data_IF_020462658762
#
_entry.id   IF_020462658762
#
_cell.length_a   1.000
_cell.length_b   1.000
_cell.length_c   1.000
_cell.angle_alpha   90.00
_cell.angle_beta   90.00
_cell.angle_gamma   90.00
#
_symmetry.space_group_name_H-M   'P 1'
#
loop_
_entity.id
_entity.type
_entity.pdbx_description
1 polymer ?
#
# COMPACT_ATOMS: atom_id res chain seq x y z
N UNK A 1 15.83 -19.40 21.80
CA UNK A 1 14.40 -19.62 20.82
C UNK A 1 13.98 -20.44 19.91
N UNK A 2 14.93 -21.07 19.34
CA UNK A 2 14.87 -21.81 18.05
C UNK A 2 14.32 -23.16 18.29
N UNK A 3 13.66 -23.99 19.27
CA UNK A 3 12.54 -24.90 19.95
C UNK A 3 11.60 -23.78 20.37
N UNK A 4 11.11 -22.96 20.18
CA UNK A 4 9.73 -22.57 20.14
C UNK A 4 9.25 -21.70 18.54
N UNK A 5 10.25 -21.85 17.86
CA UNK A 5 10.09 -21.01 16.85
C UNK A 5 10.26 -21.94 15.17
N UNK A 6 8.92 -22.52 14.93
CA UNK A 6 8.88 -23.62 13.34
C UNK A 6 8.83 -22.51 12.29
N UNK A 7 10.33 -22.06 11.58
CA UNK A 7 10.64 -21.50 10.76
C UNK A 7 10.35 -22.16 9.13
N UNK A 8 8.94 -22.05 8.38
CA UNK A 8 8.71 -22.51 7.35
C UNK A 8 9.14 -21.74 6.10
N UNK A 9 10.09 -22.20 5.10
CA UNK A 9 10.18 -21.02 4.12
C UNK A 9 9.66 -21.72 2.92
N UNK A 10 8.73 -20.56 1.78
CA UNK A 10 8.10 -20.85 1.13
C UNK A 10 8.55 -21.66 -0.43
N UNK A 11 10.16 -21.22 -0.49
CA UNK A 11 11.34 -21.78 -1.53
C UNK A 11 11.54 -22.82 -0.96
N UNK A 12 11.14 -23.52 0.06
CA UNK A 12 11.70 -24.95 0.54
C UNK A 12 10.97 -26.17 -0.23
N UNK A 13 11.37 -26.75 -1.69
CA UNK A 13 10.46 -27.43 -2.14
C UNK A 13 10.32 -29.12 -1.16
N UNK A 14 10.75 -29.16 0.13
CA UNK A 14 10.09 -30.41 0.82
C UNK A 14 8.86 -30.21 1.50
N UNK A 15 8.76 -28.89 1.87
CA UNK A 15 7.40 -28.31 2.09
C UNK A 15 6.37 -28.31 1.54
N UNK A 16 7.04 -27.44 0.53
CA UNK A 16 5.42 -26.87 -0.89
C UNK A 16 6.24 -27.38 -2.02
N UNK A 17 5.71 -28.57 -2.76
CA UNK A 17 6.39 -29.29 -3.54
C UNK A 17 5.58 -28.04 -5.05
N UNK A 18 4.51 -27.70 -4.39
CA UNK A 18 3.96 -26.99 -6.05
C UNK A 18 3.51 -25.86 -6.50
N UNK A 19 4.56 -24.98 -5.41
CA UNK A 19 4.43 -23.16 -5.49
C UNK A 19 5.50 -23.23 -7.27
N UNK A 20 4.67 -22.15 -7.74
CA UNK A 20 6.28 -21.62 -8.97
C UNK A 20 7.27 -21.22 -7.87
N UNK A 21 8.39 -20.48 -9.53
CA UNK A 21 9.24 -19.91 -8.97
C UNK A 21 8.37 -18.33 -8.80
N UNK A 22 9.12 -17.29 -7.96
CA UNK A 22 8.80 -16.00 -7.49
C UNK A 22 9.44 -15.23 -8.68
N UNK A 23 8.76 -14.68 -9.48
CA UNK A 23 9.44 -13.29 -9.78
C UNK A 23 9.03 -12.16 -9.37
N UNK A 24 10.06 -11.33 -9.20
CA UNK A 24 9.94 -10.00 -8.42
C UNK A 24 10.23 -9.38 -9.74
N UNK A 25 9.32 -7.96 -9.69
CA UNK A 25 9.56 -7.23 -11.09
C UNK A 25 9.63 -5.73 -9.95
N UNK A 26 10.10 -4.73 -10.23
CA UNK A 26 10.51 -3.29 -9.26
C UNK A 26 9.77 -2.29 -10.56
N UNK A 27 8.72 -1.80 -10.45
CA UNK A 27 8.13 -0.44 -11.34
C UNK A 27 7.78 0.77 -10.87
N UNK A 28 8.60 1.41 -11.11
CA UNK A 28 8.59 3.47 -10.52
C UNK A 28 7.39 4.35 -10.90
N UNK A 29 6.19 4.34 -10.24
CA UNK A 29 5.45 5.65 -10.60
C UNK A 29 6.08 6.94 -10.39
N UNK A 30 5.90 7.92 -11.34
CA UNK A 30 6.27 9.21 -11.50
C UNK A 30 4.91 10.22 -10.60
N UNK A 31 6.12 10.89 -9.53
CA UNK A 31 4.75 11.71 -8.86
C UNK A 31 4.09 12.92 -9.93
N UNK A 32 2.77 12.79 -9.27
CA UNK A 32 2.17 13.87 -10.00
C UNK A 32 2.56 15.18 -9.53
N UNK A 33 2.17 16.67 -10.47
CA UNK A 33 2.70 18.14 -10.05
C UNK A 33 1.97 18.62 -8.52
N UNK A 34 0.50 18.07 -8.27
CA UNK A 34 0.29 17.88 -6.80
C UNK A 34 0.62 17.22 -5.79
N UNK A 35 1.29 16.00 -6.16
CA UNK A 35 2.33 15.28 -5.22
C UNK A 35 3.32 15.78 -4.45
N UNK A 36 4.18 16.29 -5.99
CA UNK A 36 5.60 16.82 -5.72
C UNK A 36 5.53 18.38 -4.65
N UNK A 37 4.14 18.51 -4.89
CA UNK A 37 4.13 20.38 -4.06
C UNK A 37 4.01 20.02 -3.25
N UNK A 38 3.26 18.81 -2.27
CA UNK A 38 3.03 18.53 -1.15
C UNK A 38 4.19 17.76 -1.01
N UNK A 39 4.40 16.95 -1.22
CA UNK A 39 5.90 16.06 -0.97
C UNK A 39 7.26 17.31 -0.36
N UNK A 40 7.57 18.21 -1.57
CA UNK A 40 8.21 19.54 -0.94
C UNK A 40 7.94 20.20 0.21
N UNK A 41 7.09 20.32 0.75
CA UNK A 41 6.18 20.74 1.89
C UNK A 41 6.71 20.06 2.69
N UNK A 42 6.08 18.92 2.96
CA UNK A 42 6.71 18.23 4.24
C UNK A 42 8.06 18.13 4.26
N UNK A 43 8.71 18.13 3.70
CA UNK A 43 10.40 17.65 3.56
C UNK A 43 11.19 19.16 4.36
N UNK A 44 10.35 20.50 3.75
CA UNK A 44 10.78 21.73 3.99
C UNK A 44 10.23 21.96 5.55
N UNK A 45 8.95 21.43 5.71
CA UNK A 45 8.57 21.68 7.25
C UNK A 45 9.47 20.54 8.35
N UNK A 46 9.71 19.83 7.94
CA UNK A 46 10.16 18.61 8.63
C UNK A 46 11.69 19.36 9.05
N UNK A 47 12.27 19.87 7.72
CA UNK A 47 14.20 20.35 8.14
C UNK A 47 13.70 21.58 8.76
N UNK A 48 12.59 22.58 8.57
CA UNK A 48 12.53 23.61 9.45
C UNK A 48 12.67 23.77 11.26
N UNK A 49 11.63 22.17 11.46
CA UNK A 49 11.16 21.96 12.26
C UNK A 49 12.74 21.35 13.52
N UNK A 50 13.42 20.86 12.60
CA UNK A 50 14.81 20.06 13.12
C UNK A 50 15.35 21.13 13.72
N UNK A 51 15.67 21.70 12.81
CA UNK A 51 16.35 23.35 12.47
C UNK A 51 16.42 23.87 14.09
N UNK A 52 15.03 24.12 14.04
CA UNK A 52 14.77 25.00 15.45
C UNK A 52 14.69 24.70 16.59
N UNK A 53 14.33 23.26 16.65
CA UNK A 53 14.39 22.34 17.70
C UNK A 53 16.32 22.22 18.05
N UNK A 54 17.11 21.89 17.23
CA UNK A 54 18.56 22.25 17.33
C UNK A 54 18.81 23.42 18.08
N UNK A 55 18.59 24.60 17.21
CA UNK A 55 19.26 25.83 17.45
C UNK A 55 18.34 26.35 19.11
N UNK A 56 17.12 25.56 19.51
CA UNK A 56 16.70 25.78 21.22
C UNK A 56 17.99 24.48 22.02
N UNK A 57 18.66 24.39 21.55
CA UNK A 57 19.11 23.00 22.53
C UNK A 57 18.16 22.12 23.55
N UNK A 58 17.20 21.99 22.68
CA UNK A 58 15.87 21.06 23.63
C UNK A 58 15.78 19.81 23.20
N UNK A 59 16.33 19.11 22.11
CA UNK A 59 16.11 18.42 21.47
C UNK A 59 16.75 16.84 21.94
N UNK A 60 16.07 15.93 22.81
CA UNK A 60 16.65 14.72 22.36
C UNK A 60 16.80 14.15 21.04
N UNK A 61 17.60 13.29 20.99
CA UNK A 61 17.83 11.79 19.65
C UNK A 61 16.54 11.35 19.68
N UNK A 62 15.95 11.24 20.49
CA UNK A 62 14.21 10.30 20.43
C UNK A 62 13.52 11.55 19.97
N UNK A 63 13.61 12.53 20.02
CA UNK A 63 12.66 13.74 19.68
C UNK A 63 12.51 13.96 18.35
N UNK A 64 14.39 13.95 17.35
CA UNK A 64 14.55 13.69 15.89
C UNK A 64 13.84 12.50 15.32
N UNK A 65 14.08 11.41 16.25
CA UNK A 65 13.63 10.47 15.48
C UNK A 65 12.36 10.53 15.14
N UNK A 66 11.29 10.75 15.70
CA UNK A 66 9.70 11.05 16.15
C UNK A 66 9.51 11.94 14.97
N UNK A 67 10.02 13.12 14.68
CA UNK A 67 10.03 14.22 13.35
C UNK A 67 10.25 13.29 12.66
N UNK A 68 11.59 12.57 12.58
CA UNK A 68 11.73 12.09 11.16
C UNK A 68 10.82 11.12 10.51
N UNK A 69 10.15 10.15 11.57
CA UNK A 69 9.04 8.80 11.63
C UNK A 69 7.74 9.75 10.61
N UNK A 70 7.69 10.41 11.42
CA UNK A 70 6.20 11.09 11.11
C UNK A 70 6.23 12.31 9.82
N UNK A 71 7.01 12.44 9.43
CA UNK A 71 7.63 12.95 8.03
C UNK A 71 7.42 11.73 6.85
N UNK A 72 7.99 10.95 7.52
CA UNK A 72 8.03 9.54 6.37
C UNK A 72 6.81 9.27 6.45
N UNK A 73 5.87 8.79 7.22
CA UNK A 73 4.62 8.08 7.02
C UNK A 73 3.46 9.16 6.10
N UNK A 74 3.53 10.89 6.40
CA UNK A 74 2.96 11.71 5.41
C UNK A 74 3.56 11.71 4.26
N UNK A 75 4.96 11.35 4.08
CA UNK A 75 5.50 10.93 2.06
C UNK A 75 5.19 9.98 2.00
N UNK A 76 4.67 8.63 2.53
CA UNK A 76 4.20 7.76 1.93
C UNK A 76 2.28 7.89 1.70
N UNK A 77 2.02 8.24 2.39
CA UNK A 77 0.71 8.99 1.89
C UNK A 77 0.25 9.98 0.97
N UNK A 78 1.54 10.74 0.60
CA UNK A 78 1.34 11.54 -0.41
C UNK A 78 1.90 10.45 -1.60
N UNK A 79 2.68 9.71 -1.54
CA UNK A 79 3.49 9.00 -2.38
C UNK A 79 2.16 7.52 -3.15
N UNK A 80 1.23 7.45 -2.17
CA UNK A 80 0.08 6.80 -2.36
C UNK A 80 -1.14 7.56 -3.46
N UNK A 81 -1.87 8.66 -2.60
CA UNK A 81 -2.88 9.82 -3.13
C UNK A 81 -2.56 10.75 -2.17
N UNK A 82 -2.52 12.03 -2.85
CA UNK A 82 -2.25 13.06 -2.37
C UNK A 82 -3.88 13.55 -1.09
N UNK A 83 -5.13 12.84 -1.50
CA UNK A 83 -6.14 12.87 -0.83
C UNK A 83 -5.99 12.11 0.54
N UNK A 84 -4.95 10.78 0.92
CA UNK A 84 -4.97 10.24 2.04
C UNK A 84 -4.12 11.65 3.08
N UNK A 85 -3.10 12.09 2.13
CA UNK A 85 -2.30 13.07 3.35
C UNK A 85 -3.08 14.40 3.52
N UNK A 86 -4.07 14.81 2.86
CA UNK A 86 -5.25 16.02 2.85
C UNK A 86 -6.16 15.52 3.91
N UNK A 87 -6.85 14.34 3.84
CA UNK A 87 -8.13 13.52 4.75
C UNK A 87 -9.60 14.01 3.78
N UNK A 88 -9.28 13.74 2.57
CA UNK A 88 -10.13 14.17 1.54
C UNK A 88 -10.55 13.03 0.40
N UNK A 89 -11.83 12.50 0.65
CA UNK A 89 -12.58 11.24 -0.01
C UNK A 89 -12.67 11.39 -1.15
N UNK A 90 -11.99 11.75 -1.62
CA UNK A 90 -12.74 12.30 -3.45
C UNK A 90 -11.32 11.18 -4.41
N UNK A 91 -10.08 11.10 -3.83
CA UNK A 91 -8.92 9.93 -4.45
C UNK A 91 -9.36 9.88 -6.44
N UNK A 92 -9.46 11.23 -6.92
CA UNK A 92 -9.07 11.05 -8.68
C UNK A 92 -7.82 10.48 -8.61
N UNK A 93 -8.00 9.44 -9.36
CA UNK A 93 -6.53 8.85 -10.28
C UNK A 93 -5.85 9.52 -10.60
N UNK A 94 -6.25 10.41 -11.28
CA UNK A 94 -5.30 11.03 -12.31
C UNK A 94 -4.12 11.86 -11.29
N UNK A 95 -4.74 12.20 -10.16
CA UNK A 95 -3.01 12.66 -9.10
C UNK A 95 -2.57 11.88 -8.54
N UNK A 96 -2.37 11.02 -8.76
CA UNK A 96 -1.79 9.65 -8.36
C UNK A 96 -0.89 9.04 -9.18
N UNK A 97 0.12 9.03 -9.16
CA UNK A 97 1.27 8.36 -10.08
C UNK A 97 1.43 6.60 -9.95
N UNK A 98 1.04 6.28 -8.55
CA UNK A 98 0.32 4.85 -8.33
C UNK A 98 -0.44 4.39 -9.24
N UNK A 99 -1.94 5.38 -8.55
CA UNK A 99 -3.09 4.69 -9.17
C UNK A 99 -3.00 4.73 -10.77
N UNK A 100 -2.55 5.43 -11.37
CA UNK A 100 -2.09 5.24 -12.55
C UNK A 100 -1.41 4.12 -13.16
N UNK A 101 -0.88 3.86 -12.52
CA UNK A 101 0.36 2.55 -13.10
C UNK A 101 -0.46 1.28 -12.70
N UNK A 102 -0.80 1.38 -11.42
CA UNK A 102 -1.81 -0.06 -10.98
C UNK A 102 -2.82 0.01 -12.22
N UNK A 103 -3.64 1.16 -12.28
CA UNK A 103 -4.42 0.58 -13.58
C UNK A 103 -4.11 0.17 -14.97
N UNK A 104 -3.05 0.93 -15.56
CA UNK A 104 -2.30 0.06 -16.38
C UNK A 104 -2.15 -1.64 -16.24
N UNK A 105 -1.29 -1.71 -14.92
CA UNK A 105 -1.20 -3.21 -14.78
C UNK A 105 -2.61 -3.65 -14.57
N UNK A 106 -3.50 -3.57 -13.75
CA UNK A 106 -4.45 -4.29 -13.80
C UNK A 106 -5.45 -4.42 -15.11
N UNK A 107 -5.40 -3.03 -15.91
CA UNK A 107 -6.33 -3.55 -16.96
C UNK A 107 -5.64 -4.88 -18.04
N UNK A 108 -4.17 -5.00 -17.86
CA UNK A 108 -3.47 -5.70 -18.92
C UNK A 108 -4.03 -7.27 -17.56
N UNK A 109 -4.59 -7.35 -16.50
CA UNK A 109 -4.61 -8.41 -15.38
C UNK A 109 -5.58 -9.05 -16.15
N UNK A 110 -6.58 -8.06 -16.56
CA UNK A 110 -8.23 -8.23 -16.58
C UNK A 110 -8.03 -8.49 -17.69
N UNK A 111 -7.92 -8.00 -19.11
CA UNK A 111 -7.48 -8.93 -20.62
C UNK A 111 -7.24 -10.26 -20.18
N UNK A 112 -6.55 -10.43 -19.60
CA UNK A 112 -6.16 -12.34 -19.28
C UNK A 112 -6.87 -12.95 -18.64
N UNK A 113 -8.11 -12.36 -17.40
CA UNK A 113 -8.72 -13.12 -16.51
C UNK A 113 -8.19 -13.33 -15.03
N UNK A 114 -6.98 -12.60 -15.42
CA UNK A 114 -6.22 -13.59 -14.25
C UNK A 114 -6.35 -12.68 -13.03
N UNK A 115 -6.58 -12.96 -11.70
CA UNK A 115 -6.88 -12.12 -10.48
C UNK A 115 -5.40 -11.75 -9.54
N UNK A 116 -5.58 -10.53 -8.78
CA UNK A 116 -4.40 -9.40 -8.11
C UNK A 116 -4.53 -9.61 -6.72
N UNK A 117 -3.74 -9.46 -6.19
CA UNK A 117 -3.34 -9.14 -4.43
C UNK A 117 -2.71 -7.62 -4.37
N UNK A 118 -3.62 -6.82 -4.00
CA UNK A 118 -3.07 -5.83 -4.28
C UNK A 118 -2.59 -5.33 -2.16
N UNK A 119 -1.47 -5.21 -1.82
CA UNK A 119 -1.44 -4.81 -0.81
C UNK A 119 -1.42 -3.28 -0.47
N UNK A 120 -1.35 -2.89 0.64
CA UNK A 120 -1.21 -1.39 1.22
C UNK A 120 -0.80 -1.32 2.52
N UNK A 121 -0.04 -0.15 3.20
CA UNK A 121 0.25 -1.05 4.95
C UNK A 121 -0.60 0.03 4.76
N UNK A 122 -1.55 0.64 4.55
CA UNK A 122 -2.72 1.79 5.37
C UNK A 122 -3.92 1.76 5.19
N UNK A 123 -4.47 1.14 6.02
CA UNK A 123 -6.09 0.90 6.12
C UNK A 123 -7.16 1.48 5.81
N UNK A 124 -6.56 3.13 5.89
CA UNK A 124 -7.30 4.12 5.55
C UNK A 124 -7.69 4.13 3.84
N UNK A 125 -6.59 3.82 2.85
CA UNK A 125 -7.19 3.73 1.69
C UNK A 125 -7.51 2.69 1.12
N UNK A 126 -7.60 1.63 2.01
CA UNK A 126 -8.55 0.22 1.15
C UNK A 126 -9.54 0.42 0.86
N UNK A 127 -10.56 1.06 1.12
CA UNK A 127 -11.81 0.76 0.78
C UNK A 127 -11.81 1.77 -0.39
N UNK A 128 -11.21 2.97 -0.46
CA UNK A 128 -11.34 3.83 -1.74
C UNK A 128 -10.30 3.16 -2.87
N UNK A 129 -9.64 2.34 -2.93
CA UNK A 129 -8.20 1.41 -3.76
C UNK A 129 -9.44 0.51 -4.10
N UNK A 130 -10.13 -0.39 -3.30
CA UNK A 130 -11.02 -1.32 -3.86
C UNK A 130 -12.23 -0.73 -4.85
N UNK A 131 -12.69 0.62 -4.23
CA UNK A 131 -13.52 1.20 -5.19
C UNK A 131 -13.12 1.62 -6.73
N UNK A 132 -12.03 2.14 -6.74
CA UNK A 132 -11.34 2.45 -7.55
C UNK A 132 -10.95 1.28 -8.18
N UNK A 133 -10.46 0.18 -7.68
CA UNK A 133 -10.26 -1.16 -8.56
C UNK A 133 -11.49 -2.11 -9.41
N UNK A 134 -12.92 -1.70 -8.56
CA UNK A 134 -14.06 -2.30 -9.25
C UNK A 134 -14.26 -1.39 -10.33
N UNK A 135 -13.99 -0.21 -10.98
CA UNK A 135 -14.27 0.58 -12.28
C UNK A 135 -13.28 0.20 -12.70
N UNK A 136 -11.88 -0.52 -12.99
CA UNK A 136 -11.13 -1.04 -13.57
C UNK A 136 -11.21 -2.12 -14.05
N UNK A 137 -11.79 -3.41 -13.39
CA UNK A 137 -11.95 -4.64 -13.38
C UNK A 137 -13.78 -4.99 -13.52
N UNK A 138 -14.66 -3.92 -13.98
CA UNK A 138 -15.94 -4.07 -13.74
C UNK A 138 -16.93 -5.41 -12.55
N UNK A 139 -15.94 -5.22 -12.03
CA UNK A 139 -16.47 -6.10 -11.03
C UNK A 139 -15.88 -6.15 -9.59
N UNK A 140 -16.78 -6.77 -8.85
CA UNK A 140 -16.80 -6.50 -7.05
C UNK A 140 -15.14 -6.94 -6.67
N UNK A 141 -14.41 -7.21 -5.88
CA UNK A 141 -13.07 -7.72 -5.22
C UNK A 141 -13.96 -7.80 -3.69
N UNK A 142 -12.88 -8.18 -3.29
CA UNK A 142 -12.67 -8.06 -1.72
C UNK A 142 -11.70 -7.33 -0.83
N UNK A 143 -11.78 -7.19 0.50
CA UNK A 143 -11.24 -5.97 1.21
C UNK A 143 -10.74 -6.82 2.65
N UNK A 144 -9.53 -7.38 2.56
CA UNK A 144 -9.20 -7.99 3.68
C UNK A 144 -8.05 -6.99 4.87
N UNK A 145 -8.57 -6.27 5.59
CA UNK A 145 -7.55 -5.80 6.61
C UNK A 145 -7.61 -6.50 7.84
N UNK A 146 -6.63 -5.87 9.47
CA UNK A 146 -6.90 -6.39 10.87
C UNK A 146 -7.91 -6.36 11.28
N UNK A 147 -9.19 -5.42 11.09
CA UNK A 147 -10.31 -5.61 11.31
C UNK A 147 -11.23 -6.01 10.58
N UNK A 148 -10.93 -6.93 9.60
CA UNK A 148 -12.07 -7.88 9.22
C UNK A 148 -11.97 -9.12 10.41
N UNK A 149 -13.49 -9.61 10.80
CA UNK A 149 -13.93 -10.53 11.09
C UNK A 149 -13.01 -11.90 10.99
N UNK A 150 -12.84 -12.99 12.10
CA UNK A 150 -11.90 -14.36 11.60
C UNK A 150 -12.73 -15.08 10.41
N UNK A 151 -13.91 -15.47 10.67
CA UNK A 151 -15.19 -16.37 9.80
C UNK A 151 -14.98 -15.57 8.62
N UNK A 152 -15.55 -14.11 8.69
CA UNK A 152 -15.17 -13.47 6.89
C UNK A 152 -14.12 -13.27 6.38
N UNK A 153 -12.97 -13.92 7.24
CA UNK A 153 -11.53 -14.23 6.47
C UNK A 153 -11.82 -15.15 5.60
N UNK A 154 -12.34 -16.33 6.43
CA UNK A 154 -11.92 -17.62 5.40
C UNK A 154 -13.45 -17.75 4.17
N UNK A 155 -14.03 -16.94 4.13
CA UNK A 155 -15.19 -16.93 3.28
C UNK A 155 -14.56 -16.09 1.95
N UNK A 156 -14.16 -14.61 2.41
CA UNK A 156 -13.23 -13.92 1.31
C UNK A 156 -12.00 -14.90 0.68
N UNK A 157 -11.24 -15.53 1.36
CA UNK A 157 -10.52 -16.55 0.45
C UNK A 157 -10.95 -17.55 -0.19
N UNK A 158 -12.10 -18.25 0.17
CA UNK A 158 -12.25 -19.50 -0.24
C UNK A 158 -13.44 -18.74 -1.90
N UNK A 159 -13.83 -17.32 -1.52
CA UNK A 159 -14.61 -16.94 -2.62
C UNK A 159 -13.66 -16.29 -3.71
N UNK A 160 -12.43 -15.88 -3.27
CA UNK A 160 -11.76 -15.21 -4.16
C UNK A 160 -10.53 -16.57 -4.80
N UNK A 161 -9.91 -17.98 -4.21
CA UNK A 161 -10.25 -18.81 -4.70
C UNK A 161 -11.17 -20.05 -5.68
N UNK A 162 -12.26 -19.56 -5.29
CA UNK A 162 -13.54 -20.39 -5.61
C UNK A 162 -13.38 -20.16 -7.53
N UNK A 163 -14.57 -20.97 -7.64
CA UNK A 163 -14.68 -20.86 -9.71
C UNK A 163 -15.26 -19.34 -10.15
N UNK A 164 -16.11 -18.58 -8.99
CA UNK A 164 -16.34 -17.67 -9.31
C UNK A 164 -15.10 -16.93 -9.81
N UNK A 165 -15.12 -15.92 -11.07
CA UNK A 165 -14.20 -14.86 -10.96
C UNK A 165 -14.29 -13.63 -10.15
N UNK A 166 -13.21 -13.78 -9.24
CA UNK A 166 -12.97 -12.64 -8.22
C UNK A 166 -12.04 -11.67 -8.46
N UNK A 167 -11.91 -10.75 -9.03
CA UNK A 167 -10.35 -9.90 -9.73
C UNK A 167 -9.49 -9.60 -8.65
N UNK A 168 -9.83 -9.05 -7.63
CA UNK A 168 -8.71 -8.96 -6.66
C UNK A 168 -9.77 -8.67 -5.07
#
# INVERSE_FOLDING_TARGET
ITPFMLRRVKTDKTVIADLPEKVEMTDFAQLTRKQTILYRKVVSDMEQKVRQMEAEHSISQFAKKGIVLTAIMKLKQICNHPDQYLGQDVYTPSESGKFQLLKEICETIYEKRERVLVFTQFKEIADDLAAYLETVFHAKGYVLHGGTPVAKRTEIVDAFQGEAYVPF
#
